data_IF_732804703146
#
_entry.id   IF_732804703146
#
_cell.length_a   1.000
_cell.length_b   1.000
_cell.length_c   1.000
_cell.angle_alpha   90.00
_cell.angle_beta   90.00
_cell.angle_gamma   90.00
#
_symmetry.space_group_name_H-M   'P 1'
#
loop_
_entity.id
_entity.type
_entity.pdbx_description
1 polymer ?
#
# COMPACT_ATOMS: atom_id res chain seq x y z
N UNK A 1 5.75 0.98 23.42
CA UNK A 1 4.69 1.26 22.50
C UNK A 1 5.49 1.37 21.23
N UNK A 2 4.71 1.18 20.81
CA UNK A 2 5.42 0.93 18.77
C UNK A 2 4.36 2.47 18.34
N UNK A 3 4.80 3.26 17.19
CA UNK A 3 4.48 4.09 16.28
C UNK A 3 3.63 3.71 14.96
N UNK A 4 2.74 4.16 14.34
CA UNK A 4 2.23 3.74 13.20
C UNK A 4 2.31 5.44 12.61
N UNK A 5 3.46 4.79 11.15
CA UNK A 5 3.23 6.22 10.48
C UNK A 5 2.93 5.77 9.04
N UNK A 6 1.90 6.10 8.43
CA UNK A 6 1.44 6.15 7.09
C UNK A 6 2.18 7.34 5.95
N UNK A 7 2.69 6.96 5.13
CA UNK A 7 3.51 7.60 4.04
C UNK A 7 2.50 7.75 2.66
N UNK A 8 1.75 8.99 2.20
CA UNK A 8 0.74 9.24 1.31
C UNK A 8 1.35 9.89 0.78
N UNK A 9 0.83 9.72 -0.36
CA UNK A 9 0.80 10.77 -2.35
C UNK A 9 0.51 10.15 -3.21
N UNK A 10 0.78 10.85 -4.68
CA UNK A 10 0.07 10.73 -5.74
C UNK A 10 1.23 9.34 -6.14
N UNK A 11 0.87 8.80 -7.18
CA UNK A 11 1.88 7.94 -8.14
C UNK A 11 3.38 8.71 -8.47
N UNK A 12 3.65 7.91 -8.21
CA UNK A 12 5.55 8.50 -8.66
C UNK A 12 5.86 9.81 -7.68
N UNK A 13 5.01 10.26 -6.55
CA UNK A 13 5.90 10.79 -5.61
C UNK A 13 6.83 10.27 -4.47
N UNK A 14 7.61 9.06 -5.31
CA UNK A 14 8.95 8.90 -4.12
C UNK A 14 8.04 8.18 -2.77
N UNK A 15 7.39 7.68 -2.58
CA UNK A 15 6.74 6.52 -1.33
C UNK A 15 7.57 5.82 -0.87
N UNK A 16 7.96 5.11 -1.58
CA UNK A 16 8.74 4.11 -1.42
C UNK A 16 10.45 4.46 -1.03
N UNK A 17 10.58 4.88 -1.56
CA UNK A 17 11.88 5.60 -1.17
C UNK A 17 11.90 6.48 0.10
N UNK A 18 11.13 7.61 0.32
CA UNK A 18 10.53 7.62 2.15
C UNK A 18 10.90 7.26 2.27
N UNK A 19 10.19 5.73 2.62
CA UNK A 19 9.88 4.85 3.60
C UNK A 19 10.94 4.01 4.05
N UNK A 20 11.69 3.94 3.03
CA UNK A 20 12.91 3.18 2.92
C UNK A 20 13.99 3.80 3.56
N UNK A 21 14.32 5.13 3.26
CA UNK A 21 15.20 6.02 4.00
C UNK A 21 14.67 6.04 5.40
N UNK A 22 13.08 6.18 6.00
CA UNK A 22 12.69 6.56 7.76
C UNK A 22 13.29 5.71 8.45
N UNK A 23 12.96 4.08 7.57
CA UNK A 23 13.32 3.10 7.89
C UNK A 23 15.08 3.24 8.20
N UNK A 24 15.80 3.12 7.74
CA UNK A 24 17.02 3.32 7.88
C UNK A 24 17.37 3.97 8.80
N UNK A 25 16.92 5.33 8.68
CA UNK A 25 16.99 6.02 10.06
C UNK A 25 16.85 5.66 11.14
N UNK A 26 15.52 5.01 11.52
CA UNK A 26 15.46 4.44 12.54
C UNK A 26 16.32 3.47 13.26
N UNK A 27 15.99 2.74 12.51
CA UNK A 27 17.24 1.45 12.67
C UNK A 27 18.70 1.94 12.83
N UNK A 28 19.39 3.05 12.37
CA UNK A 28 20.29 3.55 12.32
C UNK A 28 20.65 4.17 13.68
N UNK A 29 19.41 4.47 15.17
CA UNK A 29 19.35 5.44 15.95
C UNK A 29 19.09 3.61 17.18
N UNK A 30 19.15 2.77 16.67
CA UNK A 30 19.10 1.22 17.82
C UNK A 30 17.79 1.37 18.08
N UNK A 31 16.59 1.46 16.96
CA UNK A 31 15.24 1.08 17.23
C UNK A 31 15.27 0.20 15.43
N UNK A 32 14.01 -0.37 15.99
CA UNK A 32 13.55 -1.59 15.02
C UNK A 32 12.66 -0.44 14.06
N UNK A 33 12.13 -0.98 13.09
CA UNK A 33 10.69 -0.58 12.08
C UNK A 33 10.68 -1.39 10.93
N UNK A 34 9.33 -1.31 10.75
CA UNK A 34 8.74 -2.53 9.54
C UNK A 34 7.91 -1.91 8.60
N UNK A 35 8.09 -2.38 6.98
CA UNK A 35 7.46 -1.61 6.06
C UNK A 35 6.60 -2.37 5.76
N UNK A 36 5.16 -2.36 5.49
CA UNK A 36 3.93 -2.34 5.09
C UNK A 36 3.79 -1.74 4.00
N UNK A 37 2.85 -2.03 2.60
CA UNK A 37 2.88 -1.52 1.64
C UNK A 37 1.56 -1.77 1.33
N UNK A 38 0.58 -1.27 1.32
CA UNK A 38 -0.60 -1.26 0.16
C UNK A 38 -0.94 -1.21 -1.55
N UNK A 39 -1.56 -1.34 -1.47
CA UNK A 39 -1.93 -2.66 -1.89
C UNK A 39 -1.23 -3.79 -1.91
N UNK A 40 -1.70 -4.72 -1.00
CA UNK A 40 -1.08 -6.22 -0.94
C UNK A 40 -1.62 -7.40 -2.05
N UNK A 41 -1.27 -6.75 -3.59
CA UNK A 41 -1.12 -7.37 -4.82
C UNK A 41 -1.71 -8.80 -4.96
N UNK A 42 -0.21 -9.26 -4.16
CA UNK A 42 -0.52 -10.78 -4.06
C UNK A 42 -0.85 -11.51 -2.90
N UNK A 43 -0.67 -10.76 -1.71
CA UNK A 43 -1.19 -11.44 -0.59
C UNK A 43 -2.41 -11.60 -0.17
N UNK A 44 -3.27 -10.82 -0.54
CA UNK A 44 -4.66 -11.02 -0.18
C UNK A 44 -5.34 -11.59 -1.35
N UNK A 45 -7.11 -11.60 -1.16
CA UNK A 45 -8.02 -11.89 -2.20
C UNK A 45 -8.19 -10.49 -2.50
N UNK A 46 -8.63 -9.56 -1.92
CA UNK A 46 -8.59 -8.52 -2.39
C UNK A 46 -7.64 -7.18 -3.28
N UNK A 47 -6.32 -7.82 -2.74
CA UNK A 47 -5.16 -7.04 -3.76
C UNK A 47 -4.97 -7.72 -4.94
N UNK A 48 -5.18 -9.19 -4.84
CA UNK A 48 -5.21 -9.92 -6.05
C UNK A 48 -6.43 -9.11 -7.20
N UNK A 49 -7.62 -9.09 -6.72
CA UNK A 49 -8.75 -8.60 -7.52
C UNK A 49 -8.30 -6.84 -7.73
N UNK A 50 -8.20 -6.11 -7.04
CA UNK A 50 -7.58 -4.82 -6.99
C UNK A 50 -6.87 -4.80 -8.47
N UNK A 51 -5.08 -5.75 -8.24
CA UNK A 51 -4.23 -5.55 -9.37
C UNK A 51 -4.67 -6.36 -10.75
N UNK A 52 -5.79 -7.07 -10.58
CA UNK A 52 -6.32 -7.46 -12.17
C UNK A 52 -7.32 -6.16 -12.62
N UNK A 53 -8.06 -5.25 -11.57
CA UNK A 53 -8.44 -4.84 -12.00
C UNK A 53 -7.72 -3.35 -12.55
N UNK A 54 -6.71 -3.14 -12.08
CA UNK A 54 -5.40 -1.87 -12.34
C UNK A 54 -4.79 -2.48 -13.30
N UNK A 55 -4.57 -3.40 -13.90
CA UNK A 55 -4.13 -3.72 -15.33
C UNK A 55 -5.02 -4.57 -16.51
N UNK A 56 -5.98 -3.89 -16.41
CA UNK A 56 -7.27 -3.83 -17.26
C UNK A 56 -7.71 -5.37 -17.85
N UNK A 57 -7.57 -6.37 -16.58
CA UNK A 57 -7.92 -7.70 -16.79
C UNK A 57 -9.12 -8.02 -16.46
N UNK A 58 -9.89 -7.11 -15.93
CA UNK A 58 -11.08 -7.39 -15.93
C UNK A 58 -12.23 -5.80 -15.89
N UNK A 59 -13.46 -5.98 -16.30
CA UNK A 59 -14.60 -5.07 -16.50
C UNK A 59 -13.88 -3.83 -15.19
N UNK A 60 -14.48 -2.56 -16.17
CA UNK A 60 -14.17 -1.44 -15.14
C UNK A 60 -15.42 -1.62 -14.66
N UNK A 61 -16.16 -1.42 -13.02
CA UNK A 61 -16.80 -1.08 -12.69
C UNK A 61 -17.46 0.25 -12.87
N UNK A 62 -18.66 0.47 -12.82
CA UNK A 62 -19.32 1.42 -12.80
C UNK A 62 -19.87 2.33 -11.56
N UNK A 63 -19.56 2.42 -10.47
CA UNK A 63 -19.31 2.66 -9.47
C UNK A 63 -17.88 2.56 -8.83
N UNK A 64 -16.98 3.83 -8.28
CA UNK A 64 -15.93 3.88 -7.94
C UNK A 64 -15.92 3.42 -6.08
N UNK A 65 -16.73 3.32 -5.39
CA UNK A 65 -17.31 2.53 -4.30
C UNK A 65 -16.95 1.36 -4.46
N UNK A 66 -17.24 0.74 -5.50
CA UNK A 66 -16.82 -0.70 -5.79
C UNK A 66 -15.45 -1.10 -5.52
N UNK A 67 -14.40 -0.02 -6.11
CA UNK A 67 -12.60 0.05 -5.93
C UNK A 67 -12.20 0.14 -4.47
N UNK A 68 -12.99 1.46 -4.40
CA UNK A 68 -12.71 1.75 -2.93
C UNK A 68 -12.87 0.37 -1.80
N UNK A 69 -13.96 -0.19 -1.83
CA UNK A 69 -14.38 -1.40 -0.92
C UNK A 69 -13.13 -2.52 -1.02
N UNK A 70 -12.53 -2.38 -2.42
CA UNK A 70 -11.48 -3.70 -2.60
C UNK A 70 -10.00 -2.93 -1.88
N UNK A 71 -9.75 -1.85 -1.82
CA UNK A 71 -8.68 -1.45 -1.64
C UNK A 71 -9.04 -1.45 0.37
N UNK A 72 -10.15 -1.11 0.89
CA UNK A 72 -10.66 -1.31 2.48
C UNK A 72 -10.58 -2.81 2.96
N UNK A 73 -10.95 -4.06 2.01
CA UNK A 73 -10.98 -5.35 2.00
C UNK A 73 -9.47 -5.66 2.24
N UNK A 74 -8.30 -4.89 1.68
CA UNK A 74 -6.78 -5.34 0.94
C UNK A 74 -6.20 -4.94 2.97
N UNK A 75 -6.79 -3.96 3.38
CA UNK A 75 -5.86 -3.76 4.46
C UNK A 75 -6.25 -4.62 5.85
#
# INVERSE_FOLDING_TARGET
MGKIVAIEGVDGAGKFTVSKSLKALIEDRGKTATIVSFPRYSETIAGQALGNFLSGKTYIPEDPKSIATLYAMDR
#
